data_IF_000814463451
#
_entry.id   IF_000814463451
#
_cell.length_a   1.000
_cell.length_b   1.000
_cell.length_c   1.000
_cell.angle_alpha   90.00
_cell.angle_beta   90.00
_cell.angle_gamma   90.00
#
_symmetry.space_group_name_H-M   'P 1'
#
loop_
_entity.id
_entity.type
_entity.pdbx_description
1 polymer ?
#
# COMPACT_ATOMS: atom_id res chain seq x y z
N UNK A 1 -12.93 -3.36 6.76
CA UNK A 1 -11.97 -1.64 7.15
C UNK A 1 -11.24 -1.57 5.65
N UNK A 2 -11.36 -0.06 5.18
CA UNK A 2 -10.81 0.54 4.14
C UNK A 2 -9.78 1.35 4.19
N UNK A 3 -8.45 2.03 4.03
CA UNK A 3 -7.92 2.89 3.93
C UNK A 3 -7.56 3.22 2.59
N UNK A 4 -7.23 4.58 2.30
CA UNK A 4 -6.54 4.96 0.78
C UNK A 4 -6.07 6.53 1.35
N UNK A 5 -5.02 6.98 0.79
CA UNK A 5 -4.29 8.11 0.70
C UNK A 5 -4.04 8.22 -0.46
N UNK A 6 -4.02 9.90 -1.21
CA UNK A 6 -3.20 10.38 -2.42
C UNK A 6 -2.30 11.27 -1.33
N UNK A 7 -1.00 11.17 -1.96
CA UNK A 7 0.35 11.67 -1.10
C UNK A 7 0.95 11.72 -2.50
N UNK A 8 0.97 13.66 -3.34
CA UNK A 8 0.91 13.68 -4.54
C UNK A 8 0.82 12.67 -5.64
N UNK A 9 1.91 12.86 -6.32
CA UNK A 9 1.50 11.93 -7.40
C UNK A 9 1.40 10.42 -7.12
N UNK A 10 1.39 10.16 -6.14
CA UNK A 10 0.90 8.77 -5.66
C UNK A 10 0.22 8.58 -4.55
N UNK A 11 -0.16 7.25 -4.55
CA UNK A 11 -1.30 6.97 -3.48
C UNK A 11 -1.29 5.42 -3.02
N UNK A 12 -2.12 4.96 -2.23
CA UNK A 12 -2.89 4.03 -1.66
C UNK A 12 -4.01 3.48 -1.19
N UNK A 13 -4.46 2.10 -1.59
CA UNK A 13 -5.22 1.75 -0.80
C UNK A 13 -4.94 0.29 0.14
N UNK A 14 -5.86 0.44 1.11
CA UNK A 14 -5.69 -0.66 1.61
C UNK A 14 -6.85 -1.28 2.51
N UNK A 15 -6.90 -2.66 2.49
CA UNK A 15 -8.33 -3.49 2.86
C UNK A 15 -7.70 -4.60 3.65
N UNK A 16 -8.48 -4.67 4.61
CA UNK A 16 -9.05 -5.52 5.71
C UNK A 16 -10.18 -6.17 6.23
N UNK A 17 -10.43 -7.13 5.57
CA UNK A 17 -11.69 -7.83 5.58
C UNK A 17 -11.78 -8.38 6.81
N UNK A 18 -10.76 -8.95 7.53
CA UNK A 18 -10.76 -10.33 8.61
C UNK A 18 -10.64 -11.33 8.00
N UNK A 19 -11.59 -12.49 8.15
CA UNK A 19 -11.91 -13.51 7.40
C UNK A 19 -12.98 -13.36 6.64
N UNK A 20 -12.58 -13.41 5.03
CA UNK A 20 -13.76 -13.04 4.23
C UNK A 20 -14.01 -14.18 3.36
N UNK A 21 -15.33 -14.40 3.06
CA UNK A 21 -15.64 -15.67 1.66
C UNK A 21 -16.09 -14.60 0.72
N UNK A 22 -15.46 -15.16 -0.36
CA UNK A 22 -16.14 -14.43 -1.20
C UNK A 22 -16.31 -15.74 -2.89
N UNK A 23 -16.68 -15.15 -3.65
CA UNK A 23 -17.15 -16.12 -4.97
C UNK A 23 -15.69 -15.35 -6.30
N UNK A 24 -15.26 -16.08 -6.68
CA UNK A 24 -14.34 -15.71 -7.98
C UNK A 24 -15.34 -15.08 -9.16
N UNK A 25 -14.98 -14.37 -10.23
CA UNK A 25 -15.90 -13.74 -11.18
C UNK A 25 -15.11 -14.36 -12.00
N UNK A 26 -15.93 -15.79 -12.63
CA UNK A 26 -15.32 -16.42 -13.55
C UNK A 26 -16.69 -16.20 -14.61
N UNK A 27 -16.41 -16.60 -15.89
CA UNK A 27 -17.93 -16.60 -17.26
C UNK A 27 -18.17 -18.02 -16.81
N UNK A 28 -19.27 -18.74 -16.61
CA UNK A 28 -20.13 -19.73 -16.46
C UNK A 28 -20.02 -20.52 -17.57
N UNK A 29 -18.78 -21.39 -17.85
CA UNK A 29 -18.52 -22.63 -19.22
C UNK A 29 -18.74 -23.26 -18.50
N UNK A 30 -18.30 -23.77 -16.97
CA UNK A 30 -18.56 -24.96 -16.32
C UNK A 30 -18.77 -24.23 -14.85
N UNK A 31 -20.02 -25.14 -14.76
CA UNK A 31 -20.26 -25.16 -12.92
C UNK A 31 -20.67 -23.54 -12.35
N UNK A 32 -20.82 -24.19 -11.18
CA UNK A 32 -21.30 -23.05 -9.45
C UNK A 32 -19.96 -23.23 -9.10
N UNK A 33 -19.51 -22.14 -9.17
CA UNK A 33 -18.10 -21.65 -8.47
C UNK A 33 -17.76 -21.84 -7.31
N UNK A 34 -17.39 -22.54 -6.64
CA UNK A 34 -16.87 -22.66 -4.90
C UNK A 34 -16.37 -21.27 -4.50
N UNK A 35 -17.26 -20.93 -3.60
CA UNK A 35 -16.63 -19.76 -2.27
C UNK A 35 -15.26 -19.96 -1.86
N UNK A 36 -14.62 -19.25 -1.87
CA UNK A 36 -13.16 -18.91 -1.32
C UNK A 36 -13.07 -18.14 -0.28
N UNK A 37 -12.05 -18.48 0.83
CA UNK A 37 -11.66 -18.04 2.20
C UNK A 37 -10.37 -17.11 1.67
N UNK A 38 -10.62 -16.01 2.04
CA UNK A 38 -9.13 -15.24 2.24
C UNK A 38 -9.22 -14.74 3.51
N UNK A 39 -7.63 -14.02 4.45
CA UNK A 39 -7.85 -13.98 5.44
C UNK A 39 -6.62 -12.77 5.35
N UNK A 40 -7.08 -11.36 6.29
CA UNK A 40 -6.60 -10.37 5.85
C UNK A 40 -5.76 -10.03 7.25
N UNK A 41 -4.83 -9.17 7.22
CA UNK A 41 -4.17 -8.65 8.62
C UNK A 41 -4.12 -7.34 8.57
N UNK A 42 -4.25 -6.91 10.13
CA UNK A 42 -4.27 -5.58 10.37
C UNK A 42 -3.11 -4.33 9.53
N UNK A 43 -3.69 -3.43 9.67
CA UNK A 43 -3.07 -2.13 8.75
C UNK A 43 -1.17 -2.19 9.39
N UNK A 44 -1.46 -1.94 11.13
CA UNK A 44 -0.22 -2.35 11.73
C UNK A 44 0.69 -3.34 11.23
N UNK A 45 -0.01 -4.45 11.37
CA UNK A 45 1.03 -5.44 11.21
C UNK A 45 1.52 -5.61 9.92
N UNK A 46 0.93 -5.15 8.04
CA UNK A 46 1.17 -4.58 7.20
C UNK A 46 2.33 -3.93 7.33
N UNK A 47 1.78 -2.89 7.70
CA UNK A 47 3.14 -1.74 8.02
C UNK A 47 4.82 -2.33 8.41
N UNK A 48 4.42 -3.16 9.50
CA UNK A 48 5.30 -3.55 10.49
C UNK A 48 5.82 -5.07 9.71
N UNK A 49 5.92 -5.10 8.49
CA UNK A 49 6.18 -6.78 7.87
C UNK A 49 7.61 -6.49 7.06
N UNK A 50 8.51 -7.45 7.86
CA UNK A 50 9.84 -7.62 7.42
C UNK A 50 10.40 -7.01 5.39
N UNK A 51 11.00 -6.07 5.45
CA UNK A 51 11.19 -5.75 3.79
C UNK A 51 12.36 -6.71 3.75
N UNK A 52 13.14 -8.05 4.30
CA UNK A 52 13.40 -9.09 3.60
C UNK A 52 12.57 -10.05 3.15
N UNK A 53 11.30 -9.96 3.81
CA UNK A 53 10.35 -10.81 3.15
C UNK A 53 9.17 -10.19 2.55
N UNK A 54 9.25 -8.86 2.14
CA UNK A 54 8.43 -8.08 1.02
C UNK A 54 9.22 -9.18 -0.20
N UNK A 55 8.28 -9.40 -1.35
CA UNK A 55 8.56 -9.86 -2.38
C UNK A 55 9.76 -9.53 -3.04
N UNK A 56 10.14 -10.03 -3.91
CA UNK A 56 11.29 -9.28 -4.56
C UNK A 56 10.73 -8.66 -5.67
N UNK A 57 9.30 -8.26 -5.95
CA UNK A 57 8.53 -7.01 -6.76
C UNK A 57 7.67 -6.10 -6.09
N UNK A 58 7.94 -6.39 -4.61
CA UNK A 58 6.90 -5.57 -3.69
C UNK A 58 7.20 -3.87 -4.54
N UNK A 59 6.17 -3.15 -4.61
CA UNK A 59 5.96 -2.08 -5.19
C UNK A 59 7.05 -1.01 -4.45
N UNK A 60 7.49 -0.14 -5.25
CA UNK A 60 8.58 0.53 -4.24
C UNK A 60 8.26 1.75 -3.57
N UNK A 61 6.55 1.81 -3.68
CA UNK A 61 5.80 2.75 -2.53
C UNK A 61 5.57 1.94 -1.52
N UNK A 62 6.10 1.09 -1.26
CA UNK A 62 5.79 0.18 0.36
C UNK A 62 6.54 0.30 0.99
N UNK A 63 8.03 0.72 0.54
CA UNK A 63 8.88 1.56 1.81
C UNK A 63 8.74 2.30 1.56
N UNK A 64 8.55 3.69 0.65
CA UNK A 64 7.95 4.85 1.14
C UNK A 64 7.09 5.17 2.27
N UNK A 65 5.85 4.32 2.13
CA UNK A 65 4.76 3.94 3.20
C UNK A 65 5.16 3.69 4.62
N UNK A 66 6.17 2.81 4.74
CA UNK A 66 6.40 2.51 5.77
C UNK A 66 7.25 3.07 6.57
N UNK A 67 8.17 3.86 5.84
CA UNK A 67 9.21 4.67 6.54
C UNK A 67 8.16 6.13 7.26
N UNK A 68 7.27 6.05 5.95
CA UNK A 68 6.32 7.62 6.55
C UNK A 68 5.46 6.99 7.63
N UNK A 69 5.24 6.10 7.76
CA UNK A 69 4.28 5.58 9.37
C UNK A 69 5.10 5.39 10.25
N UNK A 70 6.39 4.84 9.92
CA UNK A 70 7.48 5.34 10.98
C UNK A 70 7.88 6.24 11.87
N UNK A 71 8.03 7.71 11.08
CA UNK A 71 8.02 8.87 11.00
C UNK A 71 6.65 9.21 11.87
N UNK A 72 5.68 9.27 11.19
CA UNK A 72 4.48 9.43 11.94
C UNK A 72 4.31 9.29 13.19
N UNK A 73 4.79 7.61 13.81
CA UNK A 73 4.82 7.62 14.92
C UNK A 73 6.11 7.86 16.08
N UNK A 74 6.89 8.22 15.48
CA UNK A 74 7.92 8.66 16.16
C UNK A 74 7.82 10.54 15.89
N UNK A 75 7.40 11.16 15.37
CA UNK A 75 7.40 12.57 15.28
C UNK A 75 5.79 13.28 15.63
N UNK A 76 4.79 12.15 15.55
CA UNK A 76 3.14 12.51 15.92
C UNK A 76 3.04 13.69 14.46
N UNK A 77 3.43 13.53 13.52
CA UNK A 77 2.87 14.16 12.41
C UNK A 77 3.19 13.67 11.26
N UNK A 78 2.82 13.93 9.97
CA UNK A 78 3.22 13.32 8.70
C UNK A 78 4.69 14.18 8.02
N UNK A 79 4.93 12.94 7.35
CA UNK A 79 6.48 13.64 6.89
C UNK A 79 6.13 14.60 5.64
N UNK A 80 6.70 15.73 5.75
CA UNK A 80 6.91 17.20 5.01
C UNK A 80 8.56 17.30 4.89
N UNK A 81 8.08 18.19 3.63
CA UNK A 81 9.71 19.37 3.39
C UNK A 81 10.39 19.74 4.80
N UNK A 82 11.42 19.52 4.51
CA UNK A 82 12.71 19.47 5.30
C UNK A 82 12.87 18.50 6.51
N UNK A 83 11.88 17.23 5.98
CA UNK A 83 12.18 15.72 7.12
C UNK A 83 13.17 14.99 6.62
N UNK A 84 14.15 15.12 5.34
CA UNK A 84 14.58 14.70 4.43
C UNK A 84 15.83 13.45 5.19
N UNK A 85 16.66 14.29 6.22
CA UNK A 85 17.62 13.59 7.29
C UNK A 85 16.52 12.91 8.16
N UNK A 86 15.81 13.00 8.78
CA UNK A 86 14.83 12.30 9.43
C UNK A 86 14.21 11.09 8.99
N UNK A 87 13.91 11.29 7.38
CA UNK A 87 13.17 10.02 6.92
C UNK A 87 14.74 8.97 6.58
N UNK A 88 16.02 9.58 6.01
CA UNK A 88 16.96 8.72 5.93
C UNK A 88 17.55 7.95 6.92
N UNK A 89 17.56 8.58 8.20
CA UNK A 89 18.20 8.20 9.58
C UNK A 89 16.41 6.84 9.65
N UNK A 90 15.77 7.34 9.69
CA UNK A 90 14.55 6.58 9.97
C UNK A 90 14.59 5.08 9.12
N UNK A 91 15.00 5.08 7.49
CA UNK A 91 15.27 4.21 6.97
C UNK A 91 16.59 3.35 6.92
N UNK A 92 17.55 4.01 7.51
CA UNK A 92 18.61 3.02 7.95
C UNK A 92 18.39 2.24 8.74
N UNK A 93 17.65 2.88 9.84
CA UNK A 93 17.48 1.79 11.21
C UNK A 93 16.23 0.74 10.97
N UNK A 94 15.91 0.89 9.76
CA UNK A 94 14.44 0.17 9.51
C UNK A 94 15.62 -1.34 8.53
N UNK A 95 15.88 -0.66 7.63
CA UNK A 95 16.86 -1.23 6.74
C UNK A 95 17.84 -2.26 7.56
N UNK A 96 18.34 -1.86 8.61
CA UNK A 96 19.48 -2.66 9.71
C UNK A 96 18.73 -3.51 10.70
N UNK A 97 17.60 -3.13 11.12
CA UNK A 97 16.24 -4.05 11.50
C UNK A 97 16.19 -5.49 11.04
N UNK A 98 15.61 -4.66 9.82
CA UNK A 98 15.53 -6.20 8.41
C UNK A 98 16.90 -6.97 7.88
N UNK A 99 17.76 -6.68 7.85
CA UNK A 99 18.75 -6.77 7.73
C UNK A 99 18.88 -6.87 5.96
N UNK A 100 18.66 -5.59 5.40
CA UNK A 100 18.72 -5.74 3.61
C UNK A 100 19.42 -4.23 3.50
N UNK A 101 20.04 -4.25 2.48
CA UNK A 101 20.60 -3.24 1.88
C UNK A 101 19.55 -1.94 1.17
N UNK A 102 20.09 -0.74 2.33
CA UNK A 102 19.16 0.40 1.95
C UNK A 102 19.17 1.23 0.82
N UNK A 103 20.09 1.25 0.14
CA UNK A 103 20.15 1.40 -1.50
C UNK A 103 19.61 0.81 -2.83
N UNK A 104 19.38 -0.81 -1.92
CA UNK A 104 18.78 -1.67 -2.80
C UNK A 104 17.25 -1.47 -2.67
N UNK A 105 16.71 -1.07 -1.89
CA UNK A 105 15.12 -1.48 -1.46
C UNK A 105 15.03 0.36 -1.12
N UNK A 106 15.65 1.12 -1.20
CA UNK A 106 14.62 2.36 -1.49
C UNK A 106 14.71 3.09 -2.38
N UNK A 107 13.77 3.32 -3.35
CA UNK A 107 14.01 4.52 -4.64
C UNK A 107 14.09 6.02 -3.74
N UNK A 108 15.18 6.37 -3.88
CA UNK A 108 15.33 7.81 -3.32
C UNK A 108 14.50 8.85 -3.50
N UNK A 109 15.09 9.04 -5.12
CA UNK A 109 14.43 9.44 -5.90
C UNK A 109 12.86 9.95 -5.77
N UNK A 110 12.23 8.94 -5.57
CA UNK A 110 10.53 8.97 -5.17
C UNK A 110 10.37 9.37 -4.25
N UNK A 111 10.76 8.82 -3.17
CA UNK A 111 11.01 9.14 -1.78
C UNK A 111 11.28 10.70 -1.60
N UNK A 112 12.10 11.21 -1.88
CA UNK A 112 11.74 12.96 -1.81
C UNK A 112 11.07 13.66 -2.89
N UNK A 113 10.56 12.91 -3.58
CA UNK A 113 9.47 13.30 -4.32
C UNK A 113 8.05 13.60 -3.15
N UNK A 114 8.22 12.15 -2.57
CA UNK A 114 7.04 12.05 -1.32
C UNK A 114 7.42 13.31 -0.02
N UNK A 115 8.69 12.77 0.00
CA UNK A 115 8.83 14.39 0.98
C UNK A 115 8.08 15.59 0.91
N UNK A 116 9.13 15.95 -0.33
CA UNK A 116 8.43 16.96 -0.97
C UNK A 116 6.98 17.38 -1.02
N UNK A 117 5.91 16.10 -1.51
CA UNK A 117 4.74 16.05 -1.58
C UNK A 117 3.81 16.21 -0.67
N UNK A 118 4.68 15.80 0.14
CA UNK A 118 3.77 15.84 1.73
C UNK A 118 3.00 17.18 2.19
N UNK A 119 3.17 17.97 1.58
CA UNK A 119 2.38 19.26 1.36
C UNK A 119 1.39 19.76 0.36
N UNK A 120 1.29 18.51 -0.49
CA UNK A 120 0.47 18.69 -1.78
C UNK A 120 -0.09 17.31 -1.54
N UNK A 121 -1.36 18.04 -1.34
CA UNK A 121 -2.82 16.94 -0.67
C UNK A 121 -3.81 16.65 -2.01
N UNK A 122 -3.85 17.14 -2.68
CA UNK A 122 -4.92 17.10 -3.96
C UNK A 122 -4.04 17.01 -5.25
N UNK A 123 -4.61 15.84 -5.88
CA UNK A 123 -4.21 15.76 -6.85
C UNK A 123 -5.72 15.01 -7.55
N UNK A 124 -6.83 15.55 -7.73
CA UNK A 124 -8.14 15.07 -8.26
C UNK A 124 -8.00 13.76 -9.21
N UNK A 125 -7.36 14.25 -10.48
CA UNK A 125 -6.91 12.97 -11.01
C UNK A 125 -6.42 11.68 -10.39
N UNK A 126 -5.82 11.74 -9.29
CA UNK A 126 -5.51 10.63 -8.69
C UNK A 126 -5.96 10.51 -7.62
N UNK A 127 -6.98 10.99 -7.22
CA UNK A 127 -8.23 10.81 -6.20
C UNK A 127 -9.35 9.97 -7.00
N UNK A 128 -9.50 10.40 -7.90
CA UNK A 128 -10.81 10.05 -8.88
C UNK A 128 -10.62 8.36 -9.34
N UNK A 129 -8.86 7.83 -9.62
CA UNK A 129 -8.12 6.60 -10.12
C UNK A 129 -8.42 5.92 -8.62
N UNK A 130 -7.70 7.12 -7.72
CA UNK A 130 -7.86 5.55 -6.55
C UNK A 130 -9.24 5.08 -5.65
N UNK A 131 -10.34 6.56 -5.75
CA UNK A 131 -12.04 6.40 -5.65
C UNK A 131 -12.64 5.58 -5.91
N UNK A 132 -12.59 5.19 -7.13
CA UNK A 132 -12.48 4.18 -8.44
C UNK A 132 -12.37 2.95 -8.17
N UNK A 133 -11.50 2.69 -7.60
CA UNK A 133 -11.07 1.01 -7.47
C UNK A 133 -11.22 0.73 -6.00
N UNK A 134 -11.71 1.56 -4.79
CA UNK A 134 -11.62 1.54 -3.73
C UNK A 134 -13.12 1.23 -3.71
N UNK A 135 -14.24 2.06 -4.80
CA UNK A 135 -15.28 1.72 -4.52
C UNK A 135 -15.80 0.85 -5.50
N UNK A 136 -15.00 0.07 -5.37
CA UNK A 136 -14.98 -1.85 -6.58
C UNK A 136 -14.62 -2.24 -5.58
N UNK A 137 -13.74 -2.28 -4.89
CA UNK A 137 -12.95 -3.07 -3.65
C UNK A 137 -14.55 -2.98 -2.24
N UNK A 138 -14.75 -1.63 -2.24
CA UNK A 138 -16.27 -1.64 -1.76
C UNK A 138 -17.53 -2.61 -1.95
N UNK A 139 -17.64 -2.91 -3.06
CA UNK A 139 -18.71 -3.35 -3.67
C UNK A 139 -18.70 -5.41 -3.79
N UNK A 140 -17.14 -5.28 -3.98
CA UNK A 140 -16.38 -6.94 -3.84
C UNK A 140 -16.99 -7.58 -2.29
N UNK A 141 -16.64 -6.53 -1.33
CA UNK A 141 -16.22 -7.08 0.18
C UNK A 141 -18.28 -6.90 0.71
N UNK A 142 -18.87 -5.93 -0.31
CA UNK A 142 -19.96 -6.11 0.52
C UNK A 142 -21.31 -6.93 -0.21
N UNK A 143 -20.68 -7.58 -1.57
CA UNK A 143 -21.46 -8.55 -2.06
C UNK A 143 -20.99 -9.77 -2.15
N UNK A 144 -19.69 -10.28 -2.19
CA UNK A 144 -18.96 -11.24 -1.81
C UNK A 144 -18.14 -12.02 -3.13
N UNK A 145 -18.67 -11.00 -3.97
CA UNK A 145 -18.75 -11.27 -5.68
C UNK A 145 -16.87 -10.70 -5.98
N UNK A 146 -16.54 -11.46 -6.62
CA UNK A 146 -15.15 -11.30 -6.64
C UNK A 146 -13.75 -11.34 -6.17
N UNK A 147 -12.67 -11.31 -6.75
CA UNK A 147 -11.47 -11.48 -6.13
C UNK A 147 -11.51 -9.88 -5.31
N UNK A 148 -11.34 -10.07 -3.47
CA UNK A 148 -10.71 -8.40 -3.43
C UNK A 148 -9.43 -8.35 -3.71
N UNK A 149 -8.53 -7.23 -3.32
CA UNK A 149 -7.58 -6.74 -3.08
C UNK A 149 -6.88 -7.30 -1.89
N UNK A 150 -6.23 -8.15 -2.02
CA UNK A 150 -5.25 -8.42 -0.64
C UNK A 150 -4.08 -8.16 -0.88
N UNK A 151 -3.35 -7.08 0.23
CA UNK A 151 -4.18 -6.06 1.14
C UNK A 151 -3.64 -4.53 0.80
N UNK A 152 -2.96 -4.49 0.06
CA UNK A 152 -2.39 -3.16 -0.74
C UNK A 152 -2.61 -3.12 -1.95
N UNK A 153 -3.15 -2.01 -2.84
CA UNK A 153 -2.72 -1.47 -3.47
C UNK A 153 -2.35 -0.34 -4.02
N UNK A 154 -1.02 0.00 -4.98
CA UNK A 154 -0.44 1.59 -5.14
C UNK A 154 -0.53 1.70 -6.04
N UNK A 155 -0.38 3.16 -6.25
CA UNK A 155 -0.47 3.82 -7.92
C UNK A 155 0.34 4.91 -7.69
N UNK A 156 1.21 5.08 -8.97
CA UNK A 156 2.39 5.94 -8.99
C UNK A 156 2.13 6.81 -10.40
N UNK A 157 1.99 8.22 -10.61
CA UNK A 157 2.34 8.98 -11.57
C UNK A 157 3.34 8.45 -12.37
N UNK A 158 4.83 8.12 -11.63
CA UNK A 158 5.91 8.24 -12.35
C UNK A 158 6.24 6.99 -13.10
N UNK A 159 4.93 5.93 -13.20
CA UNK A 159 5.54 4.50 -13.71
C UNK A 159 4.11 4.26 -14.37
N UNK A 160 2.80 5.37 -14.30
CA UNK A 160 1.94 4.95 -14.20
C UNK A 160 0.90 3.72 -14.33
N UNK A 161 1.40 2.81 -13.37
CA UNK A 161 1.10 1.27 -13.09
C UNK A 161 0.33 1.68 -11.54
N UNK A 162 -0.80 0.74 -11.86
CA UNK A 162 -1.48 0.14 -10.59
C UNK A 162 -0.96 -1.53 -9.86
N UNK A 163 -0.54 -1.75 -8.98
CA UNK A 163 0.33 -3.22 -8.71
C UNK A 163 -0.37 -2.99 -6.92
N UNK A 164 -0.88 -4.49 -7.35
CA UNK A 164 -1.31 -5.22 -6.11
C UNK A 164 -0.35 -6.03 -4.82
N UNK A 165 -0.20 -5.40 -3.70
CA UNK A 165 1.11 -6.31 -2.96
C UNK A 165 -0.34 -7.23 -1.71
N UNK A 166 0.57 -8.09 -1.22
CA UNK A 166 0.23 -8.63 0.19
C UNK A 166 1.50 -8.24 1.22
N UNK A 167 0.99 -8.09 1.97
CA UNK A 167 1.75 -7.29 3.10
C UNK A 167 1.54 -7.50 4.84
N UNK A 168 2.46 -8.15 5.18
CA UNK A 168 1.91 -8.76 6.84
C UNK A 168 1.18 -9.76 7.08
N UNK A 169 0.67 -10.23 5.91
CA UNK A 169 -0.53 -11.50 5.26
C UNK A 169 0.39 -12.27 4.60
#
# INVERSE_FOLDING_TARGET
>A
FFSACVLGPMGYLFANLGEHMYSPATKPEYGAVEPKTANFCSLSAALGASWAKARRRCHKMYYHLTIAAEFERQHERPVGVGDEEAVRKIANEMAARYGVTLEAAVPWEGMMEFVEAGELTDMPALSAVLGGILAQEVLKAASGKGEPIRNFFFFSLADSAGTIEAAGC
#
